data_IF_481713627187
#
_entry.id   IF_481713627187
#
_cell.length_a   1.000
_cell.length_b   1.000
_cell.length_c   1.000
_cell.angle_alpha   90.00
_cell.angle_beta   90.00
_cell.angle_gamma   90.00
#
_symmetry.space_group_name_H-M   'P 1'
#
loop_
_entity.id
_entity.type
_entity.pdbx_description
1 polymer ?
#
# COMPACT_ATOMS: atom_id res chain seq x y z
N UNK A 1 43.53 12.85 -15.20
CA UNK A 1 43.40 12.49 -13.85
C UNK A 1 41.38 12.13 -14.11
N UNK A 2 41.36 10.59 -15.19
CA UNK A 2 39.49 10.91 -14.86
C UNK A 2 38.66 10.44 -13.98
N UNK A 3 38.28 11.50 -13.07
CA UNK A 3 37.30 11.02 -11.96
C UNK A 3 36.67 9.37 -12.32
N UNK A 4 36.69 8.50 -12.08
CA UNK A 4 36.35 6.97 -11.94
C UNK A 4 34.48 7.43 -11.10
N UNK A 5 33.68 7.96 -11.46
CA UNK A 5 32.47 8.06 -11.32
C UNK A 5 31.91 6.58 -10.38
N UNK A 6 32.17 6.72 -8.92
CA UNK A 6 31.94 5.92 -8.74
C UNK A 6 30.24 5.76 -8.56
N UNK A 7 29.38 4.88 -9.61
CA UNK A 7 28.36 4.28 -9.53
C UNK A 7 27.76 3.31 -8.21
N UNK A 8 28.17 3.57 -6.93
CA UNK A 8 27.13 3.49 -6.00
C UNK A 8 25.82 2.64 -6.12
N UNK A 9 25.81 1.54 -6.63
CA UNK A 9 24.92 0.37 -6.57
C UNK A 9 24.40 0.41 -5.26
N UNK A 10 23.64 1.80 -5.02
CA UNK A 10 23.23 1.35 -3.58
C UNK A 10 21.61 0.29 -3.78
N UNK A 11 22.08 -0.58 -2.59
CA UNK A 11 21.35 -1.93 -2.08
C UNK A 11 19.83 -1.29 -1.88
N UNK A 12 19.27 -1.82 -3.27
CA UNK A 12 17.78 -1.32 -2.50
C UNK A 12 17.03 -1.80 -1.40
N UNK A 13 17.21 -1.20 -0.31
CA UNK A 13 16.52 -1.30 0.82
C UNK A 13 14.90 -1.53 0.81
N UNK A 14 14.55 -2.73 0.26
CA UNK A 14 13.09 -2.76 0.53
C UNK A 14 12.55 -1.79 1.85
N UNK A 15 11.37 -0.83 1.79
CA UNK A 15 11.13 -0.44 2.66
C UNK A 15 10.35 -1.28 3.26
N UNK A 16 10.18 -2.37 4.68
CA UNK A 16 9.96 -3.32 5.00
C UNK A 16 8.50 -2.60 6.31
N UNK A 17 9.04 -1.48 6.72
CA UNK A 17 7.55 -0.35 7.44
C UNK A 17 6.60 -0.50 6.46
N UNK A 18 6.55 -0.14 4.89
CA UNK A 18 5.44 0.17 4.02
C UNK A 18 4.81 -1.59 3.75
N UNK A 19 5.78 -2.42 3.60
CA UNK A 19 5.30 -3.92 3.83
C UNK A 19 4.39 -4.57 4.66
N UNK A 20 5.05 -4.35 5.71
CA UNK A 20 4.35 -4.50 7.18
C UNK A 20 2.64 -3.69 6.94
N UNK A 21 2.97 -3.04 6.81
CA UNK A 21 1.52 -1.43 6.44
C UNK A 21 0.07 -2.65 5.81
N UNK A 22 1.01 -2.76 4.31
CA UNK A 22 0.29 -3.90 3.59
C UNK A 22 -0.26 -5.06 3.86
N UNK A 23 0.44 -5.53 4.68
CA UNK A 23 0.35 -6.78 4.82
C UNK A 23 -0.63 -6.95 6.28
N UNK A 24 -0.77 -5.89 7.15
CA UNK A 24 -1.64 -5.44 7.90
C UNK A 24 -3.28 -4.60 7.48
N UNK A 25 -2.92 -3.84 6.62
CA UNK A 25 -4.15 -3.59 5.55
C UNK A 25 -4.77 -4.80 5.18
N UNK A 26 -4.62 -5.26 4.58
CA UNK A 26 -5.64 -6.75 3.74
C UNK A 26 -5.37 -7.92 4.82
N UNK A 27 -4.77 -7.83 5.37
CA UNK A 27 -5.21 -8.95 6.88
C UNK A 27 -6.37 -8.43 7.53
N UNK A 28 -5.92 -7.32 8.17
CA UNK A 28 -7.31 -6.66 9.05
C UNK A 28 -8.45 -6.71 7.86
N UNK A 29 -8.51 -5.97 6.88
CA UNK A 29 -9.53 -5.97 6.04
C UNK A 29 -10.01 -7.58 5.87
N UNK A 30 -9.27 -8.55 5.68
CA UNK A 30 -9.96 -10.21 5.52
C UNK A 30 -10.53 -10.63 7.13
N UNK A 31 -10.00 -10.42 8.12
CA UNK A 31 -9.96 -10.99 9.25
C UNK A 31 -11.16 -9.60 9.83
N UNK A 32 -11.55 -8.97 9.48
CA UNK A 32 -12.43 -7.87 10.13
C UNK A 32 -14.24 -8.40 8.80
N UNK A 33 -14.06 -8.64 7.64
CA UNK A 33 -14.43 -8.72 7.27
C UNK A 33 -15.77 -10.58 7.23
N UNK A 34 -14.60 -11.66 7.76
CA UNK A 34 -15.10 -13.13 7.47
C UNK A 34 -15.36 -12.91 9.17
N UNK A 35 -14.64 -12.48 10.12
CA UNK A 35 -14.25 -13.09 11.50
C UNK A 35 -15.19 -12.10 12.33
N UNK A 36 -15.27 -10.80 11.83
CA UNK A 36 -16.02 -9.50 12.88
C UNK A 36 -17.53 -9.41 12.41
N UNK A 37 -17.70 -9.16 10.67
CA UNK A 37 -18.30 -9.04 10.72
C UNK A 37 -19.65 -9.99 10.80
N UNK A 38 -19.54 -11.01 10.85
CA UNK A 38 -20.61 -12.03 11.02
C UNK A 38 -21.36 -11.22 12.79
N UNK A 39 -20.60 -11.72 13.54
CA UNK A 39 -21.08 -11.39 15.00
C UNK A 39 -21.17 -9.96 15.62
N UNK A 40 -20.43 -9.25 15.12
CA UNK A 40 -19.98 -7.49 15.60
C UNK A 40 -20.10 -6.87 14.40
N UNK A 41 -20.91 -6.22 13.28
CA UNK A 41 -21.18 -5.42 12.25
C UNK A 41 -20.73 -4.17 12.58
N UNK A 42 -20.94 -3.47 13.75
CA UNK A 42 -20.79 -1.95 14.19
C UNK A 42 -19.37 -2.05 14.74
N UNK A 43 -18.64 -2.59 15.33
CA UNK A 43 -17.12 -2.77 15.33
C UNK A 43 -15.91 -3.24 14.25
N UNK A 44 -16.95 -4.10 13.34
CA UNK A 44 -16.44 -4.72 11.90
C UNK A 44 -16.19 -3.05 10.83
N UNK A 45 -17.59 -2.52 11.30
CA UNK A 45 -17.40 -0.99 10.70
C UNK A 45 -16.79 -0.40 10.79
N UNK A 46 -15.99 0.09 11.94
CA UNK A 46 -15.60 0.89 12.76
C UNK A 46 -14.15 0.75 12.37
N UNK A 47 -14.09 -0.70 12.31
CA UNK A 47 -12.69 -1.02 12.29
C UNK A 47 -11.79 -1.20 10.91
N UNK A 48 -13.52 -1.11 9.45
CA UNK A 48 -13.12 -1.41 8.15
C UNK A 48 -12.70 0.41 7.99
N UNK A 49 -13.28 0.69 8.39
CA UNK A 49 -13.20 2.70 8.04
C UNK A 49 -11.55 3.20 8.35
N UNK A 50 -10.58 2.53 9.58
CA UNK A 50 -9.50 2.98 9.80
C UNK A 50 -8.66 2.26 8.42
N UNK A 51 -8.90 1.31 8.08
CA UNK A 51 -8.45 0.12 7.24
C UNK A 51 -8.70 0.84 5.62
N UNK A 52 -9.46 1.05 5.62
CA UNK A 52 -9.58 1.99 4.77
C UNK A 52 -8.83 3.58 4.63
N UNK A 53 -8.83 4.01 5.18
CA UNK A 53 -7.54 5.64 5.77
C UNK A 53 -6.59 4.66 5.44
N UNK A 54 -5.91 3.76 6.17
CA UNK A 54 -4.52 3.19 6.01
C UNK A 54 -4.44 2.49 4.53
N UNK A 55 -5.34 2.15 3.95
CA UNK A 55 -5.41 1.70 2.46
C UNK A 55 -4.83 3.10 1.85
N UNK A 56 -5.99 4.42 2.02
CA UNK A 56 -5.72 5.39 1.45
C UNK A 56 -4.05 6.16 1.42
N UNK A 57 -3.58 5.87 2.72
CA UNK A 57 -2.35 6.27 2.90
C UNK A 57 -0.91 5.69 2.11
N UNK A 58 -1.26 4.07 2.69
CA UNK A 58 -0.54 3.18 1.30
C UNK A 58 -0.62 3.78 0.42
N UNK A 59 -2.04 3.87 -0.21
CA UNK A 59 -1.88 4.55 -2.12
C UNK A 59 -0.73 6.13 -2.63
N UNK A 60 -0.83 6.52 -1.48
CA UNK A 60 -0.17 7.93 -1.36
C UNK A 60 1.43 7.48 -1.23
N UNK A 61 1.65 6.71 -0.45
CA UNK A 61 2.81 6.37 -0.39
C UNK A 61 4.01 5.45 -1.37
N UNK A 62 2.99 4.66 -2.38
CA UNK A 62 3.00 3.86 -3.14
C UNK A 62 3.42 4.53 -4.53
N UNK A 63 2.60 5.98 -4.41
CA UNK A 63 2.79 6.93 -5.48
C UNK A 63 3.91 7.71 -5.81
N UNK A 64 4.53 7.85 -4.61
CA UNK A 64 5.89 8.60 -4.05
C UNK A 64 7.26 7.32 -5.03
N UNK A 65 6.58 6.13 -4.85
CA UNK A 65 7.67 5.50 -5.54
C UNK A 65 8.44 4.19 -4.49
N UNK A 66 7.61 4.29 -3.04
CA UNK A 66 8.00 3.26 -2.47
C UNK A 66 7.26 1.78 -2.19
N UNK A 67 7.32 0.69 -1.73
CA UNK A 67 8.82 0.63 -1.11
C UNK A 67 9.50 -0.28 -1.75
N UNK A 68 9.36 -0.18 -3.11
CA UNK A 68 10.69 -0.65 -3.97
C UNK A 68 10.97 0.40 -5.29
N UNK A 69 12.28 0.19 -5.74
CA UNK A 69 12.70 1.06 -6.76
C UNK A 69 11.42 0.62 -8.61
N UNK A 70 11.18 -0.93 -8.07
CA UNK A 70 10.14 -1.21 -9.34
C UNK A 70 8.59 -0.86 -9.05
N UNK A 71 8.52 0.59 -9.90
CA UNK A 71 7.21 0.82 -9.94
C UNK A 71 5.63 -0.32 -9.94
N UNK A 72 6.03 -1.42 -10.68
CA UNK A 72 5.05 -2.55 -10.91
C UNK A 72 5.03 -3.59 -9.63
N UNK A 73 5.70 -3.37 -9.06
CA UNK A 73 6.20 -4.48 -7.50
C UNK A 73 4.80 -3.43 -6.57
N UNK A 74 5.61 -2.35 -6.43
CA UNK A 74 4.96 -1.65 -5.47
C UNK A 74 3.24 -1.66 -5.93
N UNK A 75 2.78 -1.64 -7.48
CA UNK A 75 1.60 -0.96 -7.78
C UNK A 75 0.90 -2.66 -6.96
N UNK A 76 1.87 -3.72 -7.30
CA UNK A 76 0.78 -4.81 -6.68
C UNK A 76 0.88 -4.66 -5.16
N UNK A 77 1.39 -4.16 -4.41
CA UNK A 77 0.56 -3.44 -3.09
C UNK A 77 -0.57 -2.94 -2.67
N UNK A 78 -1.02 -2.23 -3.76
CA UNK A 78 -2.16 -1.51 -3.81
C UNK A 78 -3.20 -1.96 -5.00
N UNK A 79 -2.97 -2.86 -5.50
CA UNK A 79 -4.00 -2.82 -7.28
C UNK A 79 -5.55 -3.51 -6.85
N UNK A 80 -5.74 -3.71 -5.44
CA UNK A 80 -6.78 -3.96 -4.97
C UNK A 80 -7.31 -2.74 -4.23
N UNK A 81 -8.06 -2.11 -4.56
CA UNK A 81 -8.53 -0.88 -3.61
C UNK A 81 -9.60 -1.26 -2.68
N UNK A 82 -9.39 -1.08 -1.33
CA UNK A 82 -10.50 -2.06 -0.49
C UNK A 82 -11.64 -0.78 -0.92
N UNK A 83 -10.97 0.71 -0.16
CA UNK A 83 -11.97 1.47 -0.45
C UNK A 83 -12.60 2.58 -1.19
N UNK A 84 -12.01 2.42 -2.56
CA UNK A 84 -11.91 2.91 -3.92
C UNK A 84 -12.68 1.98 -5.35
N UNK A 85 -13.33 2.70 -5.79
CA UNK A 85 -14.16 1.76 -6.55
C UNK A 85 -13.39 2.08 -7.82
N UNK A 86 -12.18 2.88 -7.86
CA UNK A 86 -11.52 3.13 -9.07
C UNK A 86 -10.30 2.40 -9.03
N UNK A 87 -9.88 1.35 -10.46
CA UNK A 87 -8.71 0.71 -10.10
C UNK A 87 -6.94 2.02 -10.11
N UNK A 88 -6.02 1.45 -9.05
CA UNK A 88 -4.49 2.14 -8.74
C UNK A 88 -4.58 3.43 -9.64
N UNK A 89 -3.96 2.61 -10.86
CA UNK A 89 -3.75 3.26 -12.28
C UNK A 89 -4.11 4.32 -12.54
N UNK A 90 -5.98 4.88 -12.11
CA UNK A 90 -6.31 6.05 -13.09
C UNK A 90 -6.46 6.70 -11.50
N UNK A 91 -6.54 6.47 -10.37
CA UNK A 91 -5.98 7.26 -9.14
C UNK A 91 -5.25 8.06 -9.49
N UNK A 92 -3.71 7.19 -9.94
CA UNK A 92 -2.28 7.72 -9.76
C UNK A 92 -2.70 8.74 -11.30
N UNK A 93 -3.23 8.39 -12.12
CA UNK A 93 -3.30 9.45 -13.59
C UNK A 93 -4.62 10.74 -12.89
N UNK A 94 -5.08 10.85 -12.38
CA UNK A 94 -5.72 12.11 -12.29
C UNK A 94 -5.50 12.76 -10.44
N UNK A 95 -4.27 11.97 -10.02
CA UNK A 95 -3.27 12.83 -9.07
C UNK A 95 -1.99 13.48 -9.25
N UNK A 96 -2.07 13.20 -10.49
CA UNK A 96 -0.12 13.33 -11.18
C UNK A 96 -0.87 14.83 -12.24
#
# INVERSE_FOLDING_TARGET
>A
MTSMGNRRHGAAAIEWPTVFLALLCYGGWLAAGFLLWPSYPLLALAFLTLIAALQSSLMHEVLHGHPTRNARLNEAFVFLPIGLVWPFRRFKTIHL
#
